data_IF_905289201593
#
_entry.id   IF_905289201593
#
_cell.length_a   1.000
_cell.length_b   1.000
_cell.length_c   1.000
_cell.angle_alpha   90.00
_cell.angle_beta   90.00
_cell.angle_gamma   90.00
#
_symmetry.space_group_name_H-M   'P 1'
#
loop_
_entity.id
_entity.type
_entity.pdbx_description
1 polymer ?
#
# COMPACT_ATOMS: atom_id res chain seq x y z
N UNK A 1 -0.01 -18.26 -8.69
CA UNK A 1 -0.52 -17.20 -7.80
C UNK A 1 0.61 -16.33 -7.23
N UNK A 2 1.17 -14.93 -7.92
CA UNK A 2 2.31 -14.40 -7.52
C UNK A 2 2.22 -12.81 -6.81
N UNK A 3 1.50 -12.99 -5.35
CA UNK A 3 1.21 -11.66 -4.86
C UNK A 3 2.34 -11.38 -4.46
N UNK A 4 3.65 -11.49 -4.59
CA UNK A 4 4.83 -10.21 -4.91
C UNK A 4 5.07 -9.04 -5.82
N UNK A 5 4.55 -9.61 -7.02
CA UNK A 5 4.60 -8.88 -8.14
C UNK A 5 3.85 -7.55 -7.96
N UNK A 6 2.66 -8.00 -7.12
CA UNK A 6 1.14 -6.98 -7.36
C UNK A 6 2.04 -5.78 -6.22
N UNK A 7 2.83 -6.43 -4.61
CA UNK A 7 3.04 -5.78 -3.93
C UNK A 7 4.38 -4.96 -4.04
N UNK A 8 5.29 -5.29 -4.79
CA UNK A 8 6.38 -4.41 -5.81
C UNK A 8 5.91 -2.97 -6.80
N UNK A 9 4.85 -3.55 -7.18
CA UNK A 9 3.88 -2.45 -8.11
C UNK A 9 3.09 -1.53 -7.33
N UNK A 10 2.84 -2.14 -6.07
CA UNK A 10 2.21 -1.09 -5.17
C UNK A 10 3.31 -0.13 -4.58
N UNK A 11 4.24 -0.89 -4.55
CA UNK A 11 5.55 -0.33 -3.55
C UNK A 11 5.91 0.67 -4.74
N UNK A 12 6.41 0.61 -5.82
CA UNK A 12 6.73 1.33 -6.80
C UNK A 12 5.87 2.68 -7.10
N UNK A 13 4.52 2.39 -6.99
CA UNK A 13 3.28 3.76 -6.92
C UNK A 13 3.66 4.34 -6.15
N UNK A 14 3.99 3.84 -4.68
CA UNK A 14 3.70 4.70 -3.14
C UNK A 14 5.13 5.88 -3.89
N UNK A 15 6.33 5.06 -3.99
CA UNK A 15 7.80 5.77 -4.42
C UNK A 15 7.68 6.74 -5.08
N UNK A 16 6.63 6.14 -6.42
CA UNK A 16 6.52 7.20 -7.80
C UNK A 16 5.42 8.44 -7.39
N UNK A 17 4.37 8.23 -6.26
CA UNK A 17 3.61 9.36 -5.87
C UNK A 17 4.31 10.46 -4.73
N UNK A 18 4.85 9.66 -4.06
CA UNK A 18 5.83 10.14 -3.10
C UNK A 18 6.85 11.21 -3.23
N UNK A 19 7.54 10.43 -4.31
CA UNK A 19 9.10 11.30 -4.47
C UNK A 19 8.53 12.99 -4.80
N UNK A 20 9.62 13.43 -4.58
CA UNK A 20 9.78 15.15 -4.91
C UNK A 20 9.25 15.38 -6.34
N UNK A 21 8.41 16.32 -6.97
CA UNK A 21 7.49 16.58 -7.95
C UNK A 21 7.00 14.87 -8.77
N UNK A 22 7.01 14.16 -7.67
CA UNK A 22 5.91 13.19 -8.20
C UNK A 22 4.11 13.60 -8.43
N UNK A 23 4.07 14.83 -7.83
CA UNK A 23 2.82 14.96 -8.28
C UNK A 23 2.60 16.23 -9.01
N UNK A 24 3.63 16.72 -9.76
CA UNK A 24 4.11 18.02 -11.02
C UNK A 24 3.04 17.65 -11.86
N UNK A 25 2.49 18.21 -12.38
CA UNK A 25 1.52 18.09 -13.95
C UNK A 25 1.99 16.95 -14.75
N UNK A 26 3.76 16.96 -14.92
CA UNK A 26 4.09 16.25 -15.92
C UNK A 26 4.83 14.85 -14.89
N UNK A 27 4.86 14.33 -13.96
CA UNK A 27 5.44 13.76 -12.44
C UNK A 27 5.17 12.33 -13.08
N UNK A 28 5.67 11.45 -12.47
CA UNK A 28 5.79 10.12 -12.56
C UNK A 28 4.64 9.52 -11.91
N UNK A 29 4.46 10.12 -10.17
CA UNK A 29 2.93 9.82 -9.78
C UNK A 29 1.82 9.97 -10.53
N UNK A 30 1.67 11.41 -11.15
CA UNK A 30 0.31 11.67 -11.83
C UNK A 30 0.35 10.44 -12.31
N UNK A 31 1.75 9.67 -13.42
CA UNK A 31 0.90 8.91 -14.77
C UNK A 31 0.73 7.11 -13.86
N UNK A 32 1.42 7.06 -13.04
CA UNK A 32 1.18 5.77 -12.11
C UNK A 32 0.08 6.01 -11.32
N UNK A 33 -0.72 7.03 -11.03
CA UNK A 33 -1.89 7.04 -10.42
C UNK A 33 -3.12 6.92 -11.42
N UNK A 34 -2.77 7.68 -12.54
CA UNK A 34 -3.86 7.56 -13.96
C UNK A 34 -3.69 5.81 -14.69
N UNK A 35 -2.70 5.15 -14.27
CA UNK A 35 -2.45 3.72 -14.77
C UNK A 35 -3.40 2.97 -13.54
N UNK A 36 -2.96 2.87 -12.39
CA UNK A 36 -3.27 2.52 -11.03
C UNK A 36 -5.08 2.36 -11.71
N UNK A 37 -5.45 3.75 -11.89
CA UNK A 37 -7.41 3.95 -11.70
C UNK A 37 -7.79 2.94 -13.17
N UNK A 38 -6.99 3.32 -14.45
CA UNK A 38 -7.52 2.98 -15.53
C UNK A 38 -7.11 1.21 -15.17
N UNK A 39 -6.59 0.53 -14.31
CA UNK A 39 -6.71 -0.72 -14.07
C UNK A 39 -7.73 -1.12 -13.62
N UNK A 40 -7.97 -0.59 -11.81
CA UNK A 40 -9.35 -0.33 -11.10
C UNK A 40 -10.54 -0.38 -12.52
N UNK A 41 -10.67 0.03 -13.10
CA UNK A 41 -11.75 -0.01 -14.17
C UNK A 41 -11.69 -0.93 -15.03
N UNK A 42 -10.42 -1.41 -15.32
CA UNK A 42 -10.31 -2.48 -16.47
C UNK A 42 -11.17 -3.57 -15.79
N UNK A 43 -10.34 -3.79 -14.30
CA UNK A 43 -10.70 -5.01 -13.15
C UNK A 43 -12.08 -5.25 -12.62
N UNK A 44 -12.80 -3.71 -12.61
CA UNK A 44 -13.89 -3.83 -12.28
C UNK A 44 -15.06 -4.63 -13.61
N UNK A 45 -14.42 -4.06 -14.37
CA UNK A 45 -15.30 -4.43 -16.19
C UNK A 45 -15.16 -5.74 -16.47
N UNK A 46 -14.35 -6.68 -15.87
CA UNK A 46 -13.99 -7.94 -16.25
C UNK A 46 -14.48 -8.62 -15.11
N UNK A 47 -14.61 -8.33 -13.93
CA UNK A 47 -15.19 -8.65 -12.76
C UNK A 47 -16.77 -8.60 -13.14
N UNK A 48 -17.64 -7.48 -13.68
CA UNK A 48 -18.94 -7.84 -13.71
C UNK A 48 -19.52 -8.64 -15.60
N UNK A 49 -18.49 -8.59 -16.11
CA UNK A 49 -18.67 -9.24 -17.45
C UNK A 49 -18.34 -10.54 -17.67
N UNK A 50 -17.43 -10.60 -16.81
CA UNK A 50 -16.78 -12.06 -17.21
C UNK A 50 -17.73 -13.30 -16.80
N UNK A 51 -18.05 -14.81 -17.20
CA UNK A 51 -18.54 -15.45 -17.05
C UNK A 51 -18.10 -16.45 -16.09
N UNK A 52 -16.64 -16.45 -15.97
CA UNK A 52 -15.64 -17.23 -14.97
C UNK A 52 -15.92 -16.51 -13.97
N UNK A 53 -16.41 -15.57 -13.51
CA UNK A 53 -16.56 -14.77 -12.38
C UNK A 53 -17.62 -14.36 -11.61
N UNK A 54 -18.20 -15.00 -10.90
CA UNK A 54 -19.43 -14.79 -9.83
C UNK A 54 -19.14 -13.81 -8.94
N UNK A 55 -19.95 -12.54 -9.14
CA UNK A 55 -19.87 -11.52 -8.01
C UNK A 55 -20.86 -11.05 -7.50
N UNK A 56 -21.33 -11.34 -6.15
CA UNK A 56 -22.45 -11.14 -5.58
C UNK A 56 -22.53 -9.20 -5.50
N UNK A 57 -23.33 -8.54 -6.51
CA UNK A 57 -23.66 -7.38 -6.38
C UNK A 57 -24.31 -6.82 -4.98
N UNK A 58 -25.74 -7.84 -4.41
CA UNK A 58 -26.45 -7.34 -3.52
C UNK A 58 -25.69 -7.12 -2.07
N UNK A 59 -24.11 -8.31 -2.13
CA UNK A 59 -23.80 -8.32 -0.61
C UNK A 59 -22.51 -7.48 -0.95
N UNK A 60 -21.92 -7.18 -1.99
CA UNK A 60 -20.34 -6.89 -2.02
C UNK A 60 -20.78 -5.48 -2.73
N UNK A 61 -22.18 -5.10 -3.25
CA UNK A 61 -21.85 -3.65 -4.04
C UNK A 61 -21.17 -4.02 -5.30
N UNK A 62 -21.12 -2.94 -6.17
CA UNK A 62 -19.89 -2.79 -7.12
C UNK A 62 -18.47 -3.05 -7.24
N UNK A 63 -17.55 -3.65 -7.75
CA UNK A 63 -16.50 -3.86 -7.49
C UNK A 63 -15.68 -2.46 -7.55
N UNK A 64 -14.62 -2.56 -6.65
CA UNK A 64 -13.69 -1.34 -6.20
C UNK A 64 -14.41 -0.09 -6.41
N UNK A 65 -15.56 0.18 -5.77
CA UNK A 65 -16.38 1.18 -5.36
C UNK A 65 -15.70 2.15 -4.48
N UNK A 66 -16.09 3.33 -4.83
CA UNK A 66 -15.77 4.63 -3.36
C UNK A 66 -14.89 4.53 -2.34
N UNK A 67 -16.39 3.18 -1.12
CA UNK A 67 -15.49 2.82 -0.24
C UNK A 67 -14.38 2.01 -0.20
N UNK A 68 -14.70 1.48 -1.30
CA UNK A 68 -13.36 0.44 -1.42
C UNK A 68 -12.00 1.36 -1.77
N UNK A 69 -12.32 2.08 -2.43
CA UNK A 69 -11.19 3.04 -3.17
C UNK A 69 -10.89 4.07 -1.55
N UNK A 70 -11.63 4.26 -0.66
CA UNK A 70 -11.50 5.11 0.56
C UNK A 70 -10.56 4.33 1.69
N UNK A 71 -11.35 3.32 1.85
CA UNK A 71 -10.45 2.50 2.59
C UNK A 71 -8.83 2.22 2.57
N UNK A 72 -8.37 1.58 1.12
CA UNK A 72 -7.24 1.92 0.43
C UNK A 72 -7.02 2.93 1.11
N UNK A 73 -7.36 4.12 0.66
CA UNK A 73 -6.48 5.29 0.72
C UNK A 73 -6.36 5.44 2.10
N UNK A 74 -7.28 5.51 3.55
CA UNK A 74 -7.09 5.63 4.31
C UNK A 74 -6.17 4.73 4.66
N UNK A 75 -5.76 3.42 4.75
CA UNK A 75 -4.82 2.60 4.79
C UNK A 75 -3.51 3.00 4.32
N UNK A 76 -2.96 4.00 3.46
CA UNK A 76 -1.78 4.05 3.10
C UNK A 76 -1.84 5.61 3.76
N UNK A 77 -2.38 6.33 4.76
CA UNK A 77 -2.62 7.87 4.95
C UNK A 77 -2.94 7.51 6.50
N UNK A 78 -4.00 7.58 7.25
CA UNK A 78 -4.63 7.47 8.56
C UNK A 78 -3.34 6.16 9.12
N UNK A 79 -4.05 5.08 8.35
CA UNK A 79 -3.60 3.80 9.28
C UNK A 79 -1.97 3.87 9.32
N UNK A 80 -1.09 4.66 8.56
CA UNK A 80 -0.13 4.51 8.58
C UNK A 80 0.43 5.78 10.18
N UNK A 81 0.07 6.60 10.03
CA UNK A 81 0.00 7.79 11.26
C UNK A 81 0.03 7.00 12.60
N UNK A 82 -1.56 6.44 12.33
CA UNK A 82 -1.59 5.84 13.60
C UNK A 82 -0.78 4.88 14.27
N UNK A 83 -0.34 4.17 13.49
CA UNK A 83 0.64 2.85 13.27
C UNK A 83 2.48 2.99 14.04
N UNK A 84 2.76 4.95 13.34
CA UNK A 84 3.81 5.27 14.15
C UNK A 84 3.62 5.81 15.64
N UNK A 85 2.51 6.23 15.78
CA UNK A 85 2.13 6.87 16.75
C UNK A 85 2.06 5.84 17.59
N UNK A 86 1.22 4.80 17.68
CA UNK A 86 1.37 3.00 18.28
C UNK A 86 3.32 3.17 18.71
N UNK A 87 3.88 3.08 18.08
CA UNK A 87 5.28 3.30 17.61
C UNK A 87 6.16 4.32 18.51
N UNK A 88 5.73 5.29 19.30
CA UNK A 88 6.01 6.35 20.28
C UNK A 88 6.34 7.17 18.78
N UNK A 89 6.29 7.09 17.87
CA UNK A 89 7.24 8.19 16.52
C UNK A 89 6.30 9.59 17.23
N UNK A 90 6.93 10.54 17.04
CA UNK A 90 6.27 12.05 17.43
C UNK A 90 6.41 12.26 16.00
N UNK A 91 4.98 12.90 15.32
CA UNK A 91 4.57 13.50 14.13
C UNK A 91 4.25 15.01 14.37
N UNK A 92 4.60 15.85 14.02
CA UNK A 92 4.23 17.42 14.45
C UNK A 92 2.51 17.48 13.91
N UNK A 93 1.79 18.10 14.39
CA UNK A 93 0.23 18.30 13.92
C UNK A 93 -0.03 18.50 12.12
N UNK A 94 0.79 19.69 11.65
CA UNK A 94 1.44 20.16 11.07
C UNK A 94 1.83 19.21 9.57
N UNK A 95 2.47 17.81 9.95
CA UNK A 95 3.23 17.11 9.23
C UNK A 95 2.34 16.40 8.56
N UNK A 96 1.45 15.93 9.78
CA UNK A 96 0.56 14.45 9.77
C UNK A 96 -0.19 15.28 8.47
N UNK A 97 -0.99 16.35 8.85
CA UNK A 97 -2.17 16.96 8.06
C UNK A 97 -1.55 16.93 6.61
N UNK A 98 -0.16 17.65 6.35
CA UNK A 98 0.56 17.60 5.16
C UNK A 98 0.41 15.94 4.43
N UNK A 99 1.02 15.29 4.96
CA UNK A 99 0.66 13.87 4.83
C UNK A 99 -0.26 13.44 4.36
N UNK A 100 -1.60 13.58 5.58
CA UNK A 100 -3.02 13.09 4.82
C UNK A 100 -3.03 13.72 3.36
N UNK A 101 -3.00 15.59 3.23
CA UNK A 101 -3.60 16.18 2.22
C UNK A 101 -2.80 15.26 1.16
N UNK A 102 -1.22 15.30 1.20
CA UNK A 102 -0.69 14.83 0.14
C UNK A 102 -1.44 13.46 -0.84
N UNK A 103 -1.77 12.35 0.33
CA UNK A 103 -2.95 11.11 0.01
C UNK A 103 -4.05 11.44 -0.24
N UNK A 104 -4.71 11.91 -0.08
CA UNK A 104 -6.17 13.06 -0.53
C UNK A 104 -5.67 13.36 -1.78
N UNK A 105 -4.84 14.51 -2.48
CA UNK A 105 -4.69 14.41 -3.93
C UNK A 105 -4.57 13.59 -4.99
N UNK A 106 -3.67 12.40 -4.29
CA UNK A 106 -3.68 11.08 -4.82
C UNK A 106 -4.82 10.36 -5.02
N UNK A 107 -5.99 10.28 -3.70
CA UNK A 107 -6.76 9.90 -4.24
C UNK A 107 -7.82 10.32 -5.09
N UNK A 108 -7.97 11.81 -5.13
CA UNK A 108 -8.95 12.72 -6.11
C UNK A 108 -7.97 12.07 -7.81
N UNK A 109 -6.81 11.34 -7.93
CA UNK A 109 -6.27 11.16 -9.02
C UNK A 109 -6.49 9.92 -9.15
N UNK A 110 -6.84 9.26 -8.01
CA UNK A 110 -7.03 7.72 -8.41
C UNK A 110 -9.12 7.70 -8.60
N UNK A 111 -9.27 8.57 -8.24
CA UNK A 111 -10.84 9.27 -8.79
C UNK A 111 -12.09 8.84 -7.68
N UNK A 112 -11.31 9.29 -6.35
CA UNK A 112 -12.55 9.42 -5.52
C UNK A 112 -12.92 10.83 -5.38
N UNK A 113 -14.50 10.51 -5.13
CA UNK A 113 -15.04 11.75 -5.19
C UNK A 113 -14.55 12.77 -4.05
N UNK A 114 -14.18 14.10 -4.41
CA UNK A 114 -13.94 14.95 -3.55
C UNK A 114 -15.05 15.25 -2.35
N UNK A 115 -15.90 15.19 -2.45
CA UNK A 115 -17.16 15.41 -1.44
C UNK A 115 -16.67 13.91 -0.38
N UNK A 116 -16.27 12.99 -0.69
CA UNK A 116 -15.81 11.84 0.48
C UNK A 116 -15.07 11.98 0.93
N UNK A 117 -13.98 12.72 0.61
CA UNK A 117 -12.61 12.72 1.30
C UNK A 117 -12.43 13.57 2.68
N UNK A 118 -11.70 13.03 4.36
CA UNK A 118 -11.58 13.65 5.13
C UNK A 118 -10.96 15.09 5.01
N UNK A 119 -11.77 15.96 5.69
CA UNK A 119 -10.44 17.62 5.69
C UNK A 119 -9.91 17.20 6.60
N UNK A 120 -9.78 16.30 7.70
CA UNK A 120 -8.40 16.60 8.45
C UNK A 120 -7.65 15.21 8.98
N UNK A 121 -6.99 14.94 9.74
CA UNK A 121 -6.23 13.45 10.46
C UNK A 121 -7.58 13.68 11.50
N UNK A 122 -8.21 13.90 12.33
CA UNK A 122 -9.03 13.74 12.74
C UNK A 122 -10.26 12.82 12.57
N UNK A 123 -10.88 13.50 10.97
CA UNK A 123 -11.59 12.90 10.29
C UNK A 123 -11.48 12.23 9.50
N UNK A 124 -10.07 11.36 8.87
CA UNK A 124 -9.76 10.82 8.86
C UNK A 124 -10.17 9.31 9.09
N UNK A 125 -9.59 9.51 10.63
CA UNK A 125 -9.65 8.71 11.70
C UNK A 125 -10.87 7.93 11.86
N UNK A 126 -11.90 8.79 12.35
CA UNK A 126 -13.63 8.52 12.28
C UNK A 126 -13.67 7.91 11.02
N UNK A 127 -13.51 8.20 9.35
CA UNK A 127 -13.91 7.49 8.28
C UNK A 127 -13.56 6.08 8.71
N UNK A 128 -12.14 6.31 8.72
CA UNK A 128 -11.36 4.77 8.76
C UNK A 128 -12.01 3.96 10.01
N UNK A 129 -12.40 4.16 11.11
CA UNK A 129 -13.21 3.26 11.86
C UNK A 129 -14.60 2.93 11.42
N UNK A 130 -15.40 3.73 10.40
CA UNK A 130 -16.71 3.63 10.09
C UNK A 130 -16.62 2.71 9.33
N UNK A 131 -15.54 2.87 8.21
CA UNK A 131 -15.19 1.44 6.82
C UNK A 131 -14.80 0.33 7.69
N UNK A 132 -13.82 0.06 8.78
CA UNK A 132 -13.40 -0.81 9.09
C UNK A 132 -14.76 -1.77 9.79
N UNK A 133 -15.34 -1.30 10.41
CA UNK A 133 -16.67 -1.97 11.17
C UNK A 133 -17.51 -2.68 9.92
N UNK A 134 -17.73 -1.85 9.00
CA UNK A 134 -18.25 -2.05 7.72
C UNK A 134 -17.29 -3.31 6.87
N UNK A 135 -16.34 -3.27 6.53
CA UNK A 135 -15.91 -4.00 6.03
C UNK A 135 -14.72 -4.79 5.94
N UNK A 136 -14.15 -4.94 7.20
CA UNK A 136 -13.29 -5.89 7.93
C UNK A 136 -13.98 -7.21 8.45
N UNK A 137 -14.07 -8.37 7.71
CA UNK A 137 -14.32 -9.60 7.91
C UNK A 137 -13.63 -10.69 7.93
N UNK A 138 -14.15 -11.89 8.61
CA UNK A 138 -13.17 -13.11 8.47
C UNK A 138 -13.42 -13.74 7.08
N UNK A 139 -12.43 -13.79 6.20
CA UNK A 139 -12.71 -14.43 4.85
C UNK A 139 -11.55 -15.31 4.29
N UNK A 140 -12.04 -16.74 3.64
CA UNK A 140 -10.72 -17.80 3.08
C UNK A 140 -9.81 -17.00 2.69
N UNK A 141 -10.03 -16.29 2.04
CA UNK A 141 -8.78 -15.30 0.63
C UNK A 141 -8.03 -14.41 1.49
N UNK A 142 -8.70 -13.93 2.52
CA UNK A 142 -7.91 -13.05 3.58
C UNK A 142 -7.13 -14.09 3.90
N UNK A 143 -7.24 -15.02 4.81
CA UNK A 143 -6.12 -15.97 5.51
C UNK A 143 -5.56 -16.27 4.54
N UNK A 144 -5.79 -16.69 3.51
CA UNK A 144 -4.93 -17.49 2.79
C UNK A 144 -3.88 -16.20 1.88
N UNK A 145 -4.30 -14.90 1.74
CA UNK A 145 -3.51 -13.94 1.40
C UNK A 145 -2.58 -13.52 2.76
N UNK A 146 -2.46 -13.15 3.63
CA UNK A 146 -1.74 -13.51 5.04
C UNK A 146 -0.95 -14.42 4.86
N UNK A 147 -1.10 -15.70 4.84
CA UNK A 147 -0.53 -16.71 4.79
C UNK A 147 0.94 -16.43 3.12
N UNK A 148 -0.26 -16.33 2.18
CA UNK A 148 1.16 -16.11 1.06
C UNK A 148 2.61 -14.20 1.66
N UNK A 149 2.07 -13.95 2.11
CA UNK A 149 2.09 -12.54 2.92
C UNK A 149 3.68 -13.06 3.92
N UNK A 150 2.96 -13.79 5.16
CA UNK A 150 4.25 -14.55 5.81
C UNK A 150 5.16 -15.44 5.05
N UNK A 151 4.57 -16.17 4.32
CA UNK A 151 5.85 -17.02 3.79
C UNK A 151 6.46 -16.03 3.02
N UNK A 152 6.39 -14.87 1.89
CA UNK A 152 6.99 -14.37 1.33
C UNK A 152 8.28 -13.80 2.32
N UNK A 153 7.40 -12.80 3.61
CA UNK A 153 8.42 -12.54 4.24
C UNK A 153 9.40 -13.08 4.88
N UNK A 154 9.23 -13.84 5.81
CA UNK A 154 10.03 -15.20 6.28
C UNK A 154 10.94 -15.72 5.22
N UNK A 155 11.01 -15.82 3.91
CA UNK A 155 11.98 -16.16 2.44
C UNK A 155 12.93 -14.81 2.63
N UNK A 156 12.40 -13.87 2.91
CA UNK A 156 13.46 -12.64 2.56
C UNK A 156 14.41 -12.50 3.94
N UNK A 157 13.99 -12.82 5.19
CA UNK A 157 14.71 -12.57 6.18
C UNK A 157 15.79 -13.69 6.88
N UNK A 158 16.92 -13.59 7.19
CA UNK A 158 17.59 -14.84 7.93
C UNK A 158 16.97 -15.74 8.93
N UNK A 159 17.20 -17.36 8.67
CA UNK A 159 16.42 -18.27 9.77
C UNK A 159 16.16 -17.97 10.93
N UNK A 160 16.82 -17.49 11.62
CA UNK A 160 16.71 -16.86 12.78
C UNK A 160 15.62 -15.61 12.97
N UNK A 161 15.36 -14.80 12.11
CA UNK A 161 14.24 -13.74 12.32
C UNK A 161 13.05 -14.13 11.21
N UNK A 162 12.86 -15.32 11.17
CA UNK A 162 11.41 -15.70 10.50
C UNK A 162 9.91 -15.48 11.05
N UNK A 163 10.14 -15.82 12.57
CA UNK A 163 9.11 -15.12 13.61
C UNK A 163 8.74 -13.58 13.53
N UNK A 164 9.54 -13.00 13.09
CA UNK A 164 9.87 -11.27 13.78
C UNK A 164 8.85 -10.60 12.20
N UNK A 165 8.57 -10.52 10.99
CA UNK A 165 7.49 -10.60 10.44
C UNK A 165 5.59 -10.71 11.14
N UNK A 166 5.53 -11.87 11.79
CA UNK A 166 4.38 -12.15 12.22
C UNK A 166 4.21 -11.77 13.65
N UNK A 167 5.19 -11.56 14.36
CA UNK A 167 5.01 -11.00 15.20
C UNK A 167 4.88 -8.95 15.16
N UNK A 168 5.34 -8.45 14.12
CA UNK A 168 5.75 -7.10 13.86
C UNK A 168 3.90 -6.75 13.06
N UNK A 169 3.58 -8.00 12.57
CA UNK A 169 2.06 -7.02 11.89
C UNK A 169 0.79 -7.45 12.82
N UNK A 170 1.48 -8.73 14.28
CA UNK A 170 0.23 -8.49 15.53
C UNK A 170 0.25 -7.22 16.24
N UNK A 171 1.18 -6.56 16.13
CA UNK A 171 1.59 -5.28 16.69
C UNK A 171 0.96 -4.10 15.69
N UNK A 172 0.51 -4.18 14.64
CA UNK A 172 0.03 -3.50 13.86
C UNK A 172 -1.42 -3.74 13.79
N UNK A 173 -1.86 -4.83 13.85
CA UNK A 173 -3.28 -5.27 13.60
C UNK A 173 -3.99 -5.13 15.02
N UNK A 174 -4.95 -5.14 14.97
CA UNK A 174 -6.41 -5.67 15.91
C UNK A 174 -6.11 -7.09 16.52
N UNK A 175 -6.04 -7.14 17.67
CA UNK A 175 -5.88 -8.25 18.03
C UNK A 175 -7.04 -9.74 17.44
N UNK A 176 -8.21 -9.65 17.68
CA UNK A 176 -9.27 -10.20 16.14
C UNK A 176 -8.50 -10.34 15.17
N UNK A 177 -8.40 -9.49 14.53
CA UNK A 177 -8.39 -9.01 13.12
C UNK A 177 -7.08 -10.19 12.78
N UNK A 178 -5.84 -10.00 13.51
CA UNK A 178 -4.75 -11.21 13.55
C UNK A 178 -5.14 -12.17 13.57
N UNK A 179 -5.71 -12.63 14.55
CA UNK A 179 -6.70 -14.21 14.82
C UNK A 179 -7.10 -14.55 13.66
N UNK A 180 -8.40 -13.78 13.09
CA UNK A 180 -8.82 -14.62 11.78
C UNK A 180 -8.32 -14.42 10.57
N UNK A 181 -7.24 -13.57 10.29
CA UNK A 181 -6.12 -13.99 9.91
C UNK A 181 -5.35 -14.68 9.39
N UNK A 182 -5.05 -15.66 10.81
CA UNK A 182 -4.04 -16.73 10.95
C UNK A 182 -2.80 -16.33 11.49
N UNK A 183 -2.72 -15.25 11.72
CA UNK A 183 -1.08 -14.89 12.10
C UNK A 183 -0.72 -15.63 13.17
N UNK A 184 0.71 -15.69 13.32
CA UNK A 184 0.87 -17.02 14.35
C UNK A 184 1.18 -15.82 15.76
N UNK A 185 1.10 -16.63 16.53
CA UNK A 185 1.47 -15.79 18.08
C UNK A 185 2.68 -16.60 18.74
N UNK A 186 3.94 -15.35 18.19
CA UNK A 186 4.92 -15.89 19.02
C UNK A 186 4.99 -14.77 20.00
N UNK A 187 4.69 -15.48 21.74
CA UNK A 187 4.46 -14.59 22.71
C UNK A 187 6.03 -14.45 23.09
N UNK A 188 7.07 -14.92 23.04
CA UNK A 188 7.97 -15.00 23.39
C UNK A 188 8.76 -13.84 22.45
N UNK A 189 8.52 -14.18 21.51
CA UNK A 189 9.79 -13.33 20.56
C UNK A 189 9.15 -11.98 20.30
N UNK A 190 7.71 -11.78 20.80
CA UNK A 190 7.23 -10.14 21.39
C UNK A 190 7.67 -9.44 22.44
N UNK A 191 8.09 -10.37 23.27
CA UNK A 191 8.91 -10.31 24.58
C UNK A 191 10.02 -9.52 24.69
N UNK A 192 10.85 -10.38 23.58
CA UNK A 192 12.16 -9.70 22.57
C UNK A 192 12.22 -8.78 22.36
N UNK A 193 11.57 -8.37 21.20
CA UNK A 193 11.46 -7.54 20.41
C UNK A 193 10.99 -6.05 21.48
N UNK A 194 10.32 -6.16 22.26
CA UNK A 194 9.89 -5.35 23.54
C UNK A 194 10.81 -4.50 24.17
N UNK A 195 12.17 -6.01 24.65
CA UNK A 195 12.94 -5.84 25.00
C UNK A 195 14.04 -5.15 24.67
N UNK A 196 14.26 -5.61 23.49
CA UNK A 196 15.35 -5.02 22.80
C UNK A 196 14.53 -3.55 22.20
N UNK A 197 13.58 -2.89 21.89
CA UNK A 197 13.45 -1.48 21.84
C UNK A 197 12.98 -0.71 23.18
N UNK A 198 12.98 -1.29 24.52
CA UNK A 198 13.29 -0.61 25.79
C UNK A 198 15.23 -0.19 25.16
N UNK A 199 15.94 -0.82 25.55
CA UNK A 199 16.83 -1.19 25.36
C UNK A 199 18.26 0.02 24.35
N UNK A 200 16.98 -0.39 23.29
CA UNK A 200 17.69 1.06 21.84
C UNK A 200 17.06 2.24 22.18
N UNK A 201 15.96 2.48 22.88
CA UNK A 201 15.32 3.52 22.92
C UNK A 201 15.93 4.67 23.98
N UNK A 202 16.77 4.50 25.16
CA UNK A 202 17.77 5.45 25.76
C UNK A 202 18.85 6.08 24.65
N UNK A 203 18.72 5.07 24.11
CA UNK A 203 20.28 5.69 22.50
C UNK A 203 19.67 6.49 21.61
N UNK A 204 19.18 6.73 21.29
CA UNK A 204 17.71 7.63 20.74
C UNK A 204 18.05 9.11 21.28
N UNK A 205 17.24 8.92 22.01
CA UNK A 205 17.50 10.19 22.91
C UNK A 205 19.31 11.48 22.96
N UNK A 206 19.96 10.67 22.99
CA UNK A 206 21.49 11.12 22.81
C UNK A 206 21.62 12.04 21.58
N UNK A 207 20.67 11.72 20.47
CA UNK A 207 21.06 12.05 19.57
C UNK A 207 20.89 13.17 18.86
N UNK A 208 21.39 14.12 19.63
CA UNK A 208 21.03 15.47 19.45
C UNK A 208 21.55 16.40 18.12
N UNK A 209 21.16 15.58 16.79
CA UNK A 209 21.29 16.14 15.61
C UNK A 209 20.00 15.85 14.42
N UNK A 210 19.03 16.52 14.64
CA UNK A 210 17.68 16.45 14.40
C UNK A 210 17.88 16.53 12.57
N UNK A 211 19.02 17.38 12.08
CA UNK A 211 18.98 17.76 10.84
C UNK A 211 19.91 16.46 9.82
N UNK A 212 20.88 15.54 10.94
CA UNK A 212 21.71 15.01 9.71
C UNK A 212 20.51 13.30 10.37
N UNK A 213 19.70 13.11 11.49
CA UNK A 213 18.97 11.67 11.62
C UNK A 213 18.00 11.79 10.18
N UNK A 214 17.29 12.89 9.94
CA UNK A 214 16.31 13.02 8.95
C UNK A 214 16.82 12.78 7.63
N UNK A 215 18.34 12.82 7.57
CA UNK A 215 18.70 12.96 6.26
C UNK A 215 18.99 11.32 6.08
N UNK A 216 19.78 10.72 7.35
CA UNK A 216 20.06 9.23 6.82
C UNK A 216 19.08 8.08 7.27
N UNK A 217 18.14 8.35 7.96
CA UNK A 217 16.30 7.92 8.20
C UNK A 217 15.90 7.81 6.16
N UNK A 218 15.74 8.82 5.78
CA UNK A 218 15.41 9.35 4.36
C UNK A 218 16.16 8.53 3.50
N UNK A 219 17.18 8.38 3.31
CA UNK A 219 18.58 8.00 2.38
C UNK A 219 18.64 6.74 2.89
N UNK A 220 18.42 5.72 4.35
CA UNK A 220 17.93 4.66 4.11
C UNK A 220 16.88 3.62 3.88
N UNK A 221 15.27 5.00 4.26
CA UNK A 221 14.12 4.66 3.66
C UNK A 221 14.13 4.48 1.98
N UNK A 222 14.87 5.43 1.62
CA UNK A 222 14.74 5.48 -0.05
C UNK A 222 15.22 4.59 -0.65
N UNK A 223 16.82 3.91 -0.10
CA UNK A 223 17.53 2.64 -0.16
C UNK A 223 17.17 1.67 0.12
N UNK A 224 16.21 1.34 0.90
CA UNK A 224 15.57 -0.38 1.52
C UNK A 224 14.24 -0.08 0.09
N UNK A 225 13.46 1.05 0.01
CA UNK A 225 12.36 0.68 -0.61
C UNK A 225 12.80 0.97 -2.26
N UNK A 226 14.10 0.52 -2.78
CA UNK A 226 14.74 1.17 -4.00
C UNK A 226 14.91 -0.59 -3.90
N UNK A 227 15.60 -0.90 -2.96
CA UNK A 227 16.08 -2.81 -2.72
C UNK A 227 14.59 -3.42 -2.88
N UNK A 228 13.79 -2.94 -1.83
CA UNK A 228 12.78 -3.83 -2.47
C UNK A 228 12.12 -3.98 -3.84
N UNK A 229 11.79 -2.50 -4.41
CA UNK A 229 10.99 -2.68 -5.24
C UNK A 229 12.04 -3.12 -6.85
N UNK A 230 13.40 -3.49 -6.80
CA UNK A 230 14.46 -3.70 -7.39
C UNK A 230 14.67 -5.34 -6.89
N UNK A 231 14.53 -6.07 -6.15
CA UNK A 231 15.38 -7.27 -5.62
C UNK A 231 15.07 -8.15 -5.91
N UNK A 232 13.57 -8.23 -6.85
CA UNK A 232 12.90 -9.43 -7.27
C UNK A 232 12.61 -9.33 -8.61
N UNK A 233 13.72 -8.90 -9.43
CA UNK A 233 13.37 -8.12 -10.87
C UNK A 233 14.95 -8.30 -11.32
N UNK A 234 15.79 -8.52 -11.11
CA UNK A 234 17.38 -8.88 -11.70
C UNK A 234 17.78 -7.73 -11.69
N UNK A 235 17.11 -6.58 -10.82
CA UNK A 235 17.34 -5.61 -10.86
C UNK A 235 16.74 -4.46 -11.33
N UNK A 236 15.74 -4.91 -11.99
CA UNK A 236 14.97 -3.98 -12.72
C UNK A 236 13.63 -3.58 -12.50
N UNK A 237 14.00 -2.17 -12.15
CA UNK A 237 12.05 -2.00 -11.57
C UNK A 237 10.95 -2.23 -12.05
N UNK A 238 10.25 -2.58 -11.22
CA UNK A 238 8.76 -3.42 -11.46
C UNK A 238 8.15 -2.66 -12.41
N UNK A 239 7.71 -2.68 -13.97
CA UNK A 239 6.78 -1.86 -14.59
C UNK A 239 5.51 -2.32 -14.37
N UNK A 240 4.80 -1.59 -14.18
CA UNK A 240 3.27 -1.94 -14.30
C UNK A 240 2.85 -1.80 -15.86
N UNK A 241 2.59 -3.45 -15.62
CA UNK A 241 1.90 -3.91 -17.28
C UNK A 241 0.42 -4.13 -16.62
N UNK A 242 -0.83 -4.42 -17.87
CA UNK A 242 -1.48 -4.59 -17.60
C UNK A 242 -1.35 -6.43 -18.04
N UNK A 243 -2.16 -7.16 -17.31
CA UNK A 243 -2.82 -8.69 -17.41
C UNK A 243 -2.50 -8.57 -18.84
N UNK A 244 -2.02 -9.94 -19.23
CA UNK A 244 -2.20 -10.47 -20.45
C UNK A 244 -3.34 -10.78 -21.41
N UNK A 245 -4.62 -11.22 -20.17
CA UNK A 245 -5.87 -11.67 -20.55
C UNK A 245 -6.76 -10.02 -20.74
N UNK A 246 -6.39 -8.95 -20.14
CA UNK A 246 -6.76 -7.66 -20.40
C UNK A 246 -6.15 -7.26 -21.59
N UNK A 247 -5.15 -7.61 -22.20
CA UNK A 247 -4.34 -6.63 -22.90
C UNK A 247 -4.99 -7.79 -24.47
N UNK A 248 -5.55 -9.29 -24.28
CA UNK A 248 -5.77 -9.76 -25.69
C UNK A 248 -7.14 -9.05 -25.74
N UNK A 249 -7.77 -9.53 -24.52
CA UNK A 249 -9.33 -8.81 -24.70
C UNK A 249 -9.89 -7.36 -25.04
N UNK A 250 -8.88 -6.84 -24.72
CA UNK A 250 -8.80 -5.56 -25.49
C UNK A 250 -8.38 -5.53 -26.88
N UNK A 251 -7.62 -6.31 -26.98
CA UNK A 251 -6.86 -6.29 -28.41
C UNK A 251 -5.73 -4.92 -28.56
N UNK A 252 -5.18 -4.98 -27.31
CA UNK A 252 -4.54 -3.84 -27.00
C UNK A 252 -2.96 -4.66 -27.97
N UNK A 253 -1.86 -4.48 -28.67
CA UNK A 253 -0.91 -4.70 -28.83
C UNK A 253 0.12 -5.07 -28.01
N UNK A 254 0.47 -5.92 -28.33
CA UNK A 254 2.09 -6.41 -27.38
C UNK A 254 2.76 -5.64 -25.87
N UNK A 255 3.56 -5.89 -25.74
CA UNK A 255 3.80 -4.66 -24.63
C UNK A 255 5.29 -4.04 -25.00
N UNK A 256 5.80 -4.63 -26.97
CA UNK A 256 7.05 -3.67 -27.00
C UNK A 256 6.47 -2.73 -28.00
N UNK A 257 5.25 -2.22 -27.99
CA UNK A 257 4.46 -1.04 -28.46
C UNK A 257 3.56 -0.04 -27.61
N UNK A 258 3.94 -0.26 -26.01
CA UNK A 258 3.62 0.33 -25.09
C UNK A 258 3.81 2.39 -25.73
N UNK A 259 5.00 2.33 -26.21
CA UNK A 259 5.21 3.64 -26.83
C UNK A 259 4.35 4.24 -27.68
N UNK A 260 3.80 3.02 -28.72
CA UNK A 260 2.77 3.46 -30.15
C UNK A 260 1.41 3.61 -29.36
N UNK A 261 0.96 3.02 -28.50
CA UNK A 261 -0.11 3.29 -27.67
C UNK A 261 -0.01 4.61 -27.41
N UNK A 262 0.41 4.77 -26.32
CA UNK A 262 0.73 6.34 -25.98
C UNK A 262 0.52 7.52 -26.52
N UNK A 263 1.33 7.15 -28.08
CA UNK A 263 1.75 8.19 -28.65
C UNK A 263 0.31 8.38 -29.14
N UNK A 264 -0.26 7.46 -29.90
CA UNK A 264 -1.73 7.68 -30.28
C UNK A 264 -2.63 8.37 -29.98
N UNK A 265 -2.84 8.07 -28.68
CA UNK A 265 -3.43 8.44 -27.14
C UNK A 265 -3.34 9.73 -27.02
N UNK A 266 -2.11 10.59 -27.62
CA UNK A 266 -1.82 12.00 -27.41
C UNK A 266 -1.94 12.78 -28.31
N UNK A 267 -2.26 11.82 -29.72
CA UNK A 267 -2.40 12.56 -31.11
C UNK A 267 -3.62 12.56 -31.38
N UNK A 268 -4.68 12.19 -30.69
CA UNK A 268 -6.07 12.15 -30.79
C UNK A 268 -6.42 13.01 -29.54
N UNK A 269 -5.86 13.87 -28.51
CA UNK A 269 -6.06 15.16 -27.92
C UNK A 269 -6.10 16.13 -28.22
#
# INVERSE_FOLDING_TARGET
KRPNRRLFETAQMIVDVLSPGGLDANGRGVRTAQKVRLMHAAIRHLILTSPHVTWDRSDLGTPINQEDLLGTLMTFSWVILDGLRRQKIRIAPADAQAFLDTWLSIGELMGIEPALLPRSVAEAGALTAIIERRQIAPSPAGTEMMAALLEMMAHNVPPAFRTVPSSMIREFLPADVATFLGVPDHFFERELLGLVERLTHPLEMFADHEARRHGVIRAFSVHLLNAMTTLDLDGQRARFALPDTLTEAWQLAPADSEESFWRRLAARA
#
